data_IF_146102090654
#
_entry.id   IF_146102090654
#
_cell.length_a   1.000
_cell.length_b   1.000
_cell.length_c   1.000
_cell.angle_alpha   90.00
_cell.angle_beta   90.00
_cell.angle_gamma   90.00
#
_symmetry.space_group_name_H-M   'P 1'
#
loop_
_entity.id
_entity.type
_entity.pdbx_description
1 polymer ?
#
# COMPACT_ATOMS: atom_id res chain seq x y z
N UNK A 1 -10.34 26.34 22.37
CA UNK A 1 -10.17 26.91 21.04
C UNK A 1 -9.54 25.52 20.68
N UNK A 2 -10.34 26.21 18.79
CA UNK A 2 -10.04 25.26 17.77
C UNK A 2 -7.85 25.63 17.65
N UNK A 3 -7.22 24.54 17.66
CA UNK A 3 -6.27 24.57 16.88
C UNK A 3 -5.42 25.53 15.78
N UNK A 4 -4.37 26.07 15.55
CA UNK A 4 -4.89 27.30 14.91
C UNK A 4 -4.36 26.60 13.43
N UNK A 5 -4.95 26.83 12.26
CA UNK A 5 -4.86 26.83 10.51
C UNK A 5 -3.33 25.99 10.49
N UNK A 6 -2.06 26.44 10.90
CA UNK A 6 -0.48 26.11 10.63
C UNK A 6 -0.30 24.51 11.66
N UNK A 7 -1.24 24.22 12.67
CA UNK A 7 -1.25 22.98 13.06
C UNK A 7 -1.83 21.70 12.18
N UNK A 8 -2.71 22.33 11.30
CA UNK A 8 -3.60 21.60 10.61
C UNK A 8 -2.53 21.18 9.18
N UNK A 9 -2.25 22.08 8.72
CA UNK A 9 -1.34 22.11 7.55
C UNK A 9 0.46 21.52 7.89
N UNK A 10 0.72 20.99 9.45
CA UNK A 10 1.56 20.38 9.39
C UNK A 10 0.86 19.05 9.63
N UNK A 11 -0.28 18.84 10.16
CA UNK A 11 -0.55 17.41 9.76
C UNK A 11 -0.76 16.51 8.86
N UNK A 12 -1.73 17.78 7.94
CA UNK A 12 -1.56 17.00 6.11
C UNK A 12 -0.35 16.43 5.77
N UNK A 13 0.99 17.62 5.65
CA UNK A 13 2.55 17.47 5.54
C UNK A 13 3.07 16.34 5.94
N UNK A 14 2.15 15.58 7.49
CA UNK A 14 2.65 14.61 7.77
C UNK A 14 2.06 13.29 7.13
N UNK A 15 1.19 13.58 6.77
CA UNK A 15 0.33 12.32 6.01
C UNK A 15 0.52 12.20 4.48
N UNK A 16 1.28 13.68 4.06
CA UNK A 16 1.94 13.19 2.73
C UNK A 16 3.07 11.90 2.69
N UNK A 17 4.01 12.54 3.88
CA UNK A 17 5.07 12.48 4.03
C UNK A 17 4.90 10.17 4.43
N UNK A 18 3.51 9.95 4.86
CA UNK A 18 3.44 9.06 5.28
C UNK A 18 2.48 8.36 3.85
N UNK A 19 2.54 9.15 2.75
CA UNK A 19 1.80 8.35 2.16
C UNK A 19 3.00 8.04 1.20
N UNK A 20 3.95 8.51 0.85
CA UNK A 20 5.10 8.80 0.17
C UNK A 20 5.82 7.51 1.08
N UNK A 21 5.93 7.45 2.29
CA UNK A 21 6.83 6.20 3.12
C UNK A 21 5.97 4.52 2.56
N UNK A 22 4.42 4.71 2.38
CA UNK A 22 3.71 3.73 1.95
C UNK A 22 4.21 3.18 0.71
N UNK A 23 4.57 3.91 -0.35
CA UNK A 23 4.56 3.82 -1.70
C UNK A 23 6.10 3.24 -1.52
N UNK A 24 6.57 3.89 -1.41
CA UNK A 24 8.32 3.42 -0.80
C UNK A 24 8.17 1.52 -0.76
N UNK A 25 8.07 1.68 0.94
CA UNK A 25 7.35 -0.29 1.17
C UNK A 25 6.88 -0.63 0.34
N UNK A 26 6.28 -0.38 -0.35
CA UNK A 26 5.21 -1.35 -0.98
C UNK A 26 6.01 -1.48 -2.08
N UNK A 27 6.65 -0.50 -2.94
CA UNK A 27 7.68 -0.69 -4.20
C UNK A 27 8.72 -1.59 -4.02
N UNK A 28 9.32 -2.04 -2.85
CA UNK A 28 10.52 -2.39 -1.98
C UNK A 28 9.44 -3.94 -2.31
N UNK A 29 7.93 -3.96 -1.41
CA UNK A 29 8.32 -5.64 -1.49
C UNK A 29 7.44 -5.82 -2.53
N UNK A 30 7.43 -4.86 -3.58
CA UNK A 30 7.39 -5.58 -5.30
C UNK A 30 8.27 -6.03 -5.67
N UNK A 31 9.53 -5.41 -6.02
CA UNK A 31 11.08 -6.32 -6.07
C UNK A 31 11.22 -7.02 -5.27
N UNK A 32 11.15 -7.08 -3.93
CA UNK A 32 11.78 -8.43 -2.93
C UNK A 32 11.17 -9.50 -3.47
N UNK A 33 9.50 -9.53 -3.85
CA UNK A 33 8.96 -10.87 -3.85
C UNK A 33 8.79 -11.05 -5.21
N UNK A 34 9.53 -9.99 -6.21
CA UNK A 34 9.15 -10.72 -7.85
C UNK A 34 11.29 -11.48 -7.51
N UNK A 35 11.90 -10.76 -7.04
CA UNK A 35 12.75 -11.74 -6.68
C UNK A 35 12.81 -13.03 -6.35
N UNK A 36 12.13 -13.61 -5.19
CA UNK A 36 11.79 -14.66 -4.28
C UNK A 36 11.15 -15.60 -5.56
N UNK A 37 9.97 -14.71 -6.39
CA UNK A 37 8.97 -15.49 -7.12
C UNK A 37 9.96 -16.10 -8.07
N UNK A 38 10.74 -15.54 -9.18
CA UNK A 38 11.96 -15.41 -9.80
C UNK A 38 12.65 -16.69 -9.39
N UNK A 39 13.71 -16.64 -7.93
CA UNK A 39 14.48 -17.33 -7.80
C UNK A 39 13.84 -18.58 -7.31
N UNK A 40 12.40 -18.87 -7.01
CA UNK A 40 11.22 -20.05 -6.99
C UNK A 40 11.87 -21.25 -8.64
N UNK A 41 10.92 -19.99 -9.34
CA UNK A 41 11.01 -20.58 -10.65
C UNK A 41 11.70 -20.86 -11.28
N UNK A 42 13.21 -20.18 -11.42
CA UNK A 42 14.70 -20.67 -11.36
C UNK A 42 15.15 -21.18 -11.48
N UNK A 43 15.19 -21.90 -9.76
CA UNK A 43 15.95 -22.52 -9.00
C UNK A 43 15.39 -24.21 -8.50
N UNK A 44 13.88 -24.31 -8.91
CA UNK A 44 13.06 -24.82 -9.08
C UNK A 44 13.67 -26.54 -9.45
N UNK A 45 14.39 -26.51 -10.79
CA UNK A 45 15.26 -28.30 -10.88
C UNK A 45 16.48 -27.89 -10.47
N UNK A 46 16.92 -27.43 -9.81
CA UNK A 46 18.46 -27.48 -8.92
C UNK A 46 18.43 -28.06 -8.01
N UNK A 47 17.09 -27.57 -7.38
CA UNK A 47 16.88 -27.81 -5.99
C UNK A 47 16.15 -29.13 -5.70
N UNK A 48 15.55 -29.65 -7.10
CA UNK A 48 14.78 -30.79 -6.91
C UNK A 48 15.90 -31.56 -7.03
N UNK A 49 16.88 -31.93 -7.95
CA UNK A 49 17.91 -32.59 -7.57
C UNK A 49 19.12 -32.85 -6.48
N UNK A 50 18.88 -31.83 -5.70
CA UNK A 50 19.81 -31.83 -4.63
C UNK A 50 18.78 -32.74 -3.57
N UNK A 51 17.89 -33.28 -3.91
CA UNK A 51 16.71 -34.45 -2.82
C UNK A 51 17.03 -35.51 -3.73
N UNK A 52 16.54 -36.47 -2.80
CA UNK A 52 15.93 -38.10 -3.17
C UNK A 52 14.91 -38.11 -3.93
N UNK A 53 15.01 -38.74 -5.12
CA UNK A 53 13.49 -38.66 -5.58
C UNK A 53 11.78 -39.02 -4.43
N UNK A 54 12.35 -39.49 -3.69
CA UNK A 54 11.25 -39.70 -2.67
C UNK A 54 10.64 -38.31 -1.82
N UNK A 55 11.57 -37.44 -1.61
CA UNK A 55 11.59 -35.77 -0.99
C UNK A 55 10.90 -34.91 -2.10
N UNK A 56 11.08 -35.57 -3.11
CA UNK A 56 11.37 -34.00 -4.63
C UNK A 56 9.38 -33.78 -4.82
N UNK A 57 8.65 -34.18 -4.50
CA UNK A 57 7.41 -33.94 -4.24
C UNK A 57 7.21 -33.51 -3.20
N UNK A 58 7.67 -33.82 -2.14
CA UNK A 58 7.40 -32.30 -0.64
C UNK A 58 8.11 -31.25 -0.82
N UNK A 59 8.96 -31.12 -1.04
CA UNK A 59 9.79 -29.69 -1.95
C UNK A 59 9.37 -29.11 -2.62
N UNK A 60 8.47 -29.85 -3.90
CA UNK A 60 7.80 -29.10 -4.91
C UNK A 60 6.48 -28.44 -4.53
N UNK A 61 5.97 -29.35 -3.32
CA UNK A 61 4.67 -28.84 -3.21
C UNK A 61 5.42 -27.35 -2.25
N UNK A 62 6.21 -27.57 -1.14
CA UNK A 62 6.35 -26.37 -0.66
C UNK A 62 6.86 -25.02 -1.48
N UNK A 63 7.74 -24.94 -2.40
CA UNK A 63 8.15 -23.87 -3.26
C UNK A 63 6.66 -23.93 -4.06
N UNK A 64 6.19 -24.62 -3.99
CA UNK A 64 4.37 -23.97 -5.02
C UNK A 64 3.53 -23.23 -4.20
N UNK A 65 3.55 -23.44 -2.63
CA UNK A 65 3.04 -23.09 -1.80
C UNK A 65 3.64 -21.73 -1.29
N UNK A 66 5.02 -21.89 -1.63
CA UNK A 66 5.98 -20.47 -1.60
C UNK A 66 5.25 -19.09 -2.56
N UNK A 67 5.17 -19.69 -3.60
CA UNK A 67 5.16 -18.87 -4.85
C UNK A 67 3.54 -18.57 -5.10
N UNK A 68 2.40 -19.28 -4.74
CA UNK A 68 1.06 -18.80 -4.87
C UNK A 68 0.87 -17.90 -3.47
N UNK A 69 1.75 -17.86 -2.56
CA UNK A 69 1.91 -16.77 -1.34
C UNK A 69 2.64 -15.60 -1.86
N UNK A 70 3.69 -15.90 -2.98
CA UNK A 70 4.03 -14.65 -3.44
C UNK A 70 2.79 -13.62 -4.57
N UNK A 71 2.04 -14.54 -4.96
CA UNK A 71 1.09 -13.91 -6.17
C UNK A 71 -0.15 -13.40 -5.07
N UNK A 72 -0.43 -14.07 -4.01
CA UNK A 72 -1.39 -12.92 -2.79
C UNK A 72 -0.66 -11.62 -2.84
N UNK A 73 0.90 -12.22 -2.47
CA UNK A 73 1.54 -10.61 -1.71
C UNK A 73 1.55 -9.48 -2.79
N UNK A 74 1.80 -9.65 -4.27
CA UNK A 74 1.15 -9.03 -5.56
C UNK A 74 -0.10 -8.30 -5.46
N UNK A 75 -1.25 -9.21 -5.16
CA UNK A 75 -2.30 -8.82 -4.71
C UNK A 75 -2.83 -7.25 -3.75
N UNK A 76 -1.98 -7.51 -3.00
CA UNK A 76 -1.83 -6.62 -1.54
C UNK A 76 -1.16 -5.80 -1.97
N UNK A 77 0.19 -5.64 -2.89
CA UNK A 77 1.00 -4.53 -2.73
C UNK A 77 0.18 -3.59 -3.95
N UNK A 78 -0.13 -4.57 -4.88
CA UNK A 78 -0.95 -3.49 -5.63
C UNK A 78 -2.29 -2.73 -5.28
N UNK A 79 -2.79 -3.49 -4.23
CA UNK A 79 -4.05 -2.64 -3.33
C UNK A 79 -3.53 -1.56 -2.71
N UNK A 80 -2.17 -1.69 -1.95
CA UNK A 80 -1.44 -0.71 -1.78
C UNK A 80 -1.11 0.66 -2.12
N UNK A 81 -0.44 0.60 -3.71
CA UNK A 81 -0.35 1.20 -4.40
C UNK A 81 -1.29 2.14 -4.68
N UNK A 82 -2.69 1.47 -5.09
CA UNK A 82 -3.65 2.24 -5.54
C UNK A 82 -4.18 3.51 -5.14
N UNK A 83 -4.24 4.84 -5.91
CA UNK A 83 -4.28 5.82 -5.36
C UNK A 83 -5.79 5.63 -4.20
N UNK A 84 -5.84 6.50 -3.11
CA UNK A 84 -6.88 6.73 -3.04
C UNK A 84 -7.64 8.14 -3.29
N UNK A 85 -8.66 8.13 -3.75
CA UNK A 85 -9.41 9.06 -4.56
C UNK A 85 -10.92 9.62 -3.94
N UNK A 86 -11.03 9.19 -3.04
CA UNK A 86 -12.37 9.27 -2.39
C UNK A 86 -12.51 10.26 -1.99
N UNK A 87 -13.49 11.84 -2.18
CA UNK A 87 -13.72 12.61 -1.55
C UNK A 87 -14.96 13.03 -0.76
N UNK A 88 -14.77 13.91 0.27
CA UNK A 88 -15.97 14.17 1.01
C UNK A 88 -17.13 14.61 0.60
N UNK A 89 -16.84 15.10 -1.17
CA UNK A 89 -18.14 15.81 -2.10
C UNK A 89 -19.60 14.76 -1.90
N UNK A 90 -19.34 13.51 -2.16
CA UNK A 90 -20.27 12.49 -2.05
C UNK A 90 -21.15 12.85 -0.48
N UNK A 91 -21.67 13.62 0.21
CA UNK A 91 -22.66 14.06 1.44
C UNK A 91 -23.35 14.71 1.14
N UNK A 92 -24.99 14.22 1.45
CA UNK A 92 -26.33 15.33 1.14
C UNK A 92 -26.28 16.45 1.96
N UNK A 93 -24.82 17.28 2.56
CA UNK A 93 -24.99 18.44 2.86
C UNK A 93 -24.37 19.26 1.58
N UNK A 94 -23.85 19.35 0.73
CA UNK A 94 -23.48 20.33 -0.25
C UNK A 94 -22.21 20.73 -0.52
N UNK A 95 -21.30 20.03 0.57
CA UNK A 95 -19.62 20.38 0.43
C UNK A 95 -19.19 20.13 -0.45
N UNK A 96 -18.48 21.24 -0.86
CA UNK A 96 -17.96 21.16 -1.91
C UNK A 96 -15.99 21.79 -1.64
N UNK A 97 -15.14 20.80 -1.63
CA UNK A 97 -13.88 20.99 -1.06
C UNK A 97 -13.33 22.11 -1.97
N UNK A 98 -12.32 23.37 -1.58
CA UNK A 98 -11.58 23.70 -2.21
C UNK A 98 -10.48 23.23 -2.16
N UNK A 99 -9.59 22.35 -1.45
CA UNK A 99 -8.63 21.91 -1.02
C UNK A 99 -8.40 20.52 -2.59
N UNK A 100 -9.30 20.05 -2.19
CA UNK A 100 -9.29 18.29 -2.92
C UNK A 100 -9.26 18.77 -4.46
N UNK A 101 -8.35 18.47 -5.17
CA UNK A 101 -7.62 18.43 -6.54
C UNK A 101 -9.11 18.14 -7.11
N UNK A 102 -10.13 16.90 -7.24
CA UNK A 102 -11.03 16.32 -7.87
C UNK A 102 -12.26 17.28 -7.78
N UNK A 103 -12.62 18.09 -6.66
CA UNK A 103 -13.54 18.94 -6.25
C UNK A 103 -13.25 20.48 -6.76
N UNK A 104 -11.67 20.84 -6.69
CA UNK A 104 -11.13 21.96 -7.53
C UNK A 104 -11.49 21.93 -9.23
N UNK A 105 -11.41 20.58 -9.87
CA UNK A 105 -11.61 20.12 -11.13
C UNK A 105 -13.18 20.45 -11.64
N UNK A 106 -14.03 20.06 -10.74
CA UNK A 106 -15.49 20.35 -10.59
C UNK A 106 -15.92 22.00 -10.96
N UNK A 107 -15.24 22.49 -10.59
CA UNK A 107 -15.31 24.22 -11.21
C UNK A 107 -15.92 24.62 -12.66
N UNK A 108 -16.07 25.28 -13.08
CA UNK A 108 -16.92 25.55 -14.68
C UNK A 108 -15.50 26.39 -15.20
N UNK A 109 -14.72 27.18 -14.41
CA UNK A 109 -13.29 27.54 -14.88
C UNK A 109 -12.79 28.08 -13.55
N UNK A 110 -11.40 28.73 -13.90
CA UNK A 110 -10.15 29.00 -12.95
C UNK A 110 -10.75 30.33 -11.74
N UNK A 111 -11.64 30.99 -12.55
CA UNK A 111 -12.08 32.10 -12.20
C UNK A 111 -13.02 31.80 -11.83
N UNK A 112 -13.92 31.23 -11.60
CA UNK A 112 -15.10 30.26 -10.95
C UNK A 112 -14.38 30.12 -9.71
N UNK A 113 -13.83 29.51 -9.47
CA UNK A 113 -12.43 28.63 -8.39
C UNK A 113 -11.87 29.99 -7.47
N UNK A 114 -11.57 31.05 -7.89
CA UNK A 114 -10.56 32.05 -7.19
C UNK A 114 -11.94 32.80 -6.88
N UNK A 115 -12.68 32.95 -7.53
CA UNK A 115 -13.90 33.66 -6.86
C UNK A 115 -14.12 32.86 -5.66
N UNK A 116 -14.94 31.88 -5.63
CA UNK A 116 -14.82 31.15 -4.46
C UNK A 116 -14.13 31.46 -3.72
N UNK A 117 -12.54 30.98 -3.52
CA UNK A 117 -11.46 31.12 -2.73
C UNK A 117 -11.49 32.40 -1.99
N UNK A 118 -11.90 33.77 -2.79
CA UNK A 118 -11.77 35.12 -2.04
C UNK A 118 -13.30 35.57 -1.13
N UNK A 119 -14.41 34.53 -1.31
CA UNK A 119 -15.40 34.44 -0.37
C UNK A 119 -15.16 33.36 0.78
N UNK A 120 -14.56 32.52 0.90
CA UNK A 120 -14.10 31.85 1.62
C UNK A 120 -13.62 32.34 3.18
N UNK A 121 -14.63 32.28 4.05
CA UNK A 121 -14.09 32.95 5.41
C UNK A 121 -12.87 31.93 6.17
N UNK A 122 -12.27 32.12 7.35
CA UNK A 122 -10.88 31.25 7.39
C UNK A 122 -11.82 30.09 8.39
N UNK A 123 -12.75 30.11 8.94
CA UNK A 123 -13.23 28.90 9.86
C UNK A 123 -13.88 28.21 9.02
N UNK A 124 -14.37 28.07 7.75
CA UNK A 124 -14.87 27.62 6.43
C UNK A 124 -13.62 26.57 5.89
N UNK A 125 -12.81 27.64 5.46
CA UNK A 125 -11.17 27.18 5.18
C UNK A 125 -10.75 26.15 6.30
N UNK A 126 -10.64 26.61 7.50
CA UNK A 126 -10.18 25.48 8.48
C UNK A 126 -11.04 24.32 8.62
N UNK A 127 -12.39 24.24 8.06
CA UNK A 127 -13.26 23.12 8.33
C UNK A 127 -12.84 22.30 7.11
N UNK A 128 -12.76 22.60 6.12
CA UNK A 128 -12.50 22.15 4.73
C UNK A 128 -10.89 21.18 4.97
N UNK A 129 -10.38 21.69 5.61
CA UNK A 129 -9.07 21.46 5.91
C UNK A 129 -8.68 19.91 7.11
N UNK A 130 -9.83 20.65 7.83
CA UNK A 130 -9.89 18.99 8.61
C UNK A 130 -10.49 17.87 7.87
N UNK A 131 -11.70 18.35 7.36
CA UNK A 131 -12.34 17.02 6.14
C UNK A 131 -11.33 16.53 5.66
N UNK A 132 -10.41 17.14 4.95
CA UNK A 132 -9.54 16.54 4.55
C UNK A 132 -8.34 15.54 5.09
N UNK A 133 -7.68 16.44 6.22
CA UNK A 133 -7.64 15.29 6.79
C UNK A 133 -7.46 14.38 7.34
N UNK A 134 -9.06 14.39 7.45
CA UNK A 134 -10.16 12.92 7.95
C UNK A 134 -10.04 11.85 7.00
N UNK A 135 -10.23 12.58 5.77
CA UNK A 135 -10.65 11.77 4.61
C UNK A 135 -9.06 10.84 4.20
N UNK A 136 -8.18 11.83 4.24
CA UNK A 136 -6.46 11.21 4.25
C UNK A 136 -6.01 10.35 4.90
N UNK A 137 -6.29 10.08 6.22
CA UNK A 137 -5.96 9.41 7.03
C UNK A 137 -6.83 8.22 7.16
N UNK A 138 -8.04 8.17 6.40
CA UNK A 138 -8.68 7.16 6.48
C UNK A 138 -8.04 6.06 4.77
N UNK A 139 -7.91 7.02 4.07
CA UNK A 139 -6.77 6.44 3.00
C UNK A 139 -5.43 5.60 3.15
N UNK A 140 -4.86 6.32 4.17
CA UNK A 140 -3.19 6.22 4.59
C UNK A 140 -3.75 4.51 5.78
N UNK A 141 -4.78 4.91 6.57
CA UNK A 141 -5.36 3.36 7.10
C UNK A 141 -5.11 1.89 6.33
N UNK A 142 -5.80 2.60 5.47
CA UNK A 142 -6.47 1.30 4.14
C UNK A 142 -5.13 0.74 3.50
N UNK A 143 -3.67 2.22 3.04
CA UNK A 143 -3.02 1.53 2.75
C UNK A 143 -1.78 0.94 3.79
N UNK A 144 -1.50 1.16 5.12
CA UNK A 144 -1.07 0.39 5.75
C UNK A 144 -1.35 -0.76 6.16
N UNK A 145 -2.44 -0.94 6.19
CA UNK A 145 -3.48 -2.46 6.42
C UNK A 145 -2.56 -3.52 5.67
N UNK A 146 -2.74 -2.94 3.72
CA UNK A 146 -2.47 -4.08 2.49
C UNK A 146 -0.96 -4.25 2.68
N UNK A 147 -0.25 -2.82 2.95
CA UNK A 147 1.24 -3.62 3.62
C UNK A 147 2.18 -4.05 4.52
N UNK A 148 0.66 -4.36 5.47
CA UNK A 148 1.04 -5.22 6.35
C UNK A 148 0.62 -6.09 6.07
N UNK A 149 -0.37 -6.70 5.12
CA UNK A 149 -0.80 -7.88 4.61
C UNK A 149 0.26 -8.35 3.74
N UNK A 150 0.92 -7.86 3.06
CA UNK A 150 1.98 -8.16 1.94
C UNK A 150 2.92 -7.98 2.96
N UNK A 151 3.42 -7.34 3.66
CA UNK A 151 4.70 -7.88 4.90
C UNK A 151 4.68 -9.23 5.42
N UNK A 152 3.35 -9.46 5.43
CA UNK A 152 2.73 -11.05 6.11
C UNK A 152 3.46 -12.28 5.20
N UNK A 153 2.71 -11.67 3.91
CA UNK A 153 3.09 -13.12 2.56
C UNK A 153 4.24 -13.04 2.50
N UNK A 154 5.10 -11.85 2.64
CA UNK A 154 6.49 -11.87 2.72
C UNK A 154 7.31 -12.95 3.57
N UNK A 155 7.16 -12.93 4.65
CA UNK A 155 7.23 -13.38 5.71
C UNK A 155 6.92 -14.94 5.43
N UNK A 156 5.97 -15.17 5.37
CA UNK A 156 5.63 -16.80 5.21
C UNK A 156 6.27 -17.03 4.16
N UNK A 157 6.52 -16.48 2.92
CA UNK A 157 7.65 -16.89 1.74
C UNK A 157 9.03 -17.16 2.40
N UNK A 158 9.34 -16.57 3.03
CA UNK A 158 10.66 -16.44 3.49
C UNK A 158 10.41 -17.82 4.59
N UNK A 159 9.93 -18.21 5.21
CA UNK A 159 9.41 -18.98 6.08
C UNK A 159 9.37 -20.47 5.18
N UNK A 160 8.75 -20.73 3.93
CA UNK A 160 9.20 -21.54 3.31
C UNK A 160 10.53 -22.02 2.51
N UNK A 161 11.12 -20.96 2.20
CA UNK A 161 12.42 -21.11 1.79
C UNK A 161 13.07 -21.55 2.97
N UNK A 162 13.28 -20.93 4.01
CA UNK A 162 14.14 -21.79 4.96
C UNK A 162 13.72 -23.11 5.30
N UNK A 163 12.21 -23.40 5.19
CA UNK A 163 12.27 -25.21 5.57
C UNK A 163 12.75 -25.86 4.17
N UNK A 164 12.71 -25.25 2.67
CA UNK A 164 13.09 -25.83 1.67
C UNK A 164 14.56 -26.41 2.35
N UNK A 165 15.60 -24.70 2.23
CA UNK A 165 16.92 -25.45 2.94
C UNK A 165 17.29 -25.75 3.58
N UNK A 166 16.59 -26.02 4.88
CA UNK A 166 16.90 -27.18 6.27
C UNK A 166 16.76 -28.74 5.74
N UNK A 167 15.50 -28.95 4.99
CA UNK A 167 15.08 -29.88 3.83
C UNK A 167 16.48 -30.43 3.52
N UNK A 168 16.92 -29.94 2.39
CA UNK A 168 18.15 -30.11 1.72
C UNK A 168 19.05 -30.32 2.55
N UNK A 169 19.47 -29.32 3.29
CA UNK A 169 20.54 -29.50 4.37
C UNK A 169 20.66 -30.93 5.00
N UNK A 170 19.31 -31.60 5.76
CA UNK A 170 19.18 -32.75 6.79
C UNK A 170 19.37 -33.78 5.79
N UNK A 171 19.12 -33.59 4.38
CA UNK A 171 19.19 -34.82 3.54
C UNK A 171 20.53 -35.24 2.54
N UNK A 172 21.48 -34.36 2.95
CA UNK A 172 22.56 -34.03 2.37
C UNK A 172 23.29 -34.53 3.50
N UNK A 173 22.97 -34.30 4.58
CA UNK A 173 23.99 -34.57 6.04
C UNK A 173 23.86 -36.23 6.11
#
# INVERSE_FOLDING_TARGET
MAPPIDHLKLIIQRFDAYIIASNTKSAFLLAFNTFICGSIISANKSLLHLVNERHQHFIAVILALGFICGIICLFFVMRAMYPYMTSGNSSANRYHSLIFFRSVTEFSSADSYVKKLKEENEDAFWEDLAKQIYQVSKGLRQKYKYVGYATTCVYIQLSFMLLTITLILIENL
#
